data_IF_717116503979
#
_entry.id   IF_717116503979
#
_cell.length_a   1.000
_cell.length_b   1.000
_cell.length_c   1.000
_cell.angle_alpha   90.00
_cell.angle_beta   90.00
_cell.angle_gamma   90.00
#
_symmetry.space_group_name_H-M   'P 1'
#
loop_
_entity.id
_entity.type
_entity.pdbx_description
1 polymer ?
#
# COMPACT_ATOMS: atom_id res chain seq x y z
N UNK A 1 -66.58 -14.44 -20.84
CA UNK A 1 -66.31 -13.02 -20.91
C UNK A 1 -64.71 -12.77 -21.93
N UNK A 2 -64.63 -11.77 -22.96
CA UNK A 2 -63.51 -12.16 -23.79
C UNK A 2 -62.31 -11.46 -23.75
N UNK A 3 -61.31 -12.50 -24.36
CA UNK A 3 -60.04 -11.81 -25.31
C UNK A 3 -58.89 -12.68 -25.29
N UNK A 4 -59.41 -13.76 -26.77
CA UNK A 4 -58.76 -13.10 -28.17
C UNK A 4 -57.08 -11.99 -28.10
N UNK A 5 -56.01 -13.19 -28.99
CA UNK A 5 -55.21 -13.43 -29.52
C UNK A 5 -53.85 -12.81 -29.03
N UNK A 6 -52.52 -13.47 -29.43
CA UNK A 6 -51.80 -14.07 -30.36
C UNK A 6 -50.79 -14.48 -29.99
N UNK A 7 -50.06 -15.63 -30.61
CA UNK A 7 -48.20 -16.32 -30.35
C UNK A 7 -47.75 -15.48 -31.44
N UNK A 8 -46.30 -15.17 -30.88
CA UNK A 8 -45.38 -14.64 -31.84
C UNK A 8 -44.27 -16.18 -31.95
N UNK A 9 -43.98 -16.37 -33.20
CA UNK A 9 -43.51 -17.51 -33.67
C UNK A 9 -41.98 -16.75 -33.66
N UNK A 10 -40.71 -18.06 -33.54
CA UNK A 10 -39.29 -18.18 -34.28
C UNK A 10 -39.35 -17.87 -35.65
N UNK A 11 -37.72 -16.94 -35.45
CA UNK A 11 -37.40 -17.00 -36.82
C UNK A 11 -35.39 -17.20 -36.61
N UNK A 12 -35.63 -18.22 -37.05
CA UNK A 12 -34.40 -18.86 -37.23
C UNK A 12 -33.20 -18.27 -38.38
N UNK A 13 -31.69 -18.39 -37.80
CA UNK A 13 -30.36 -18.16 -38.89
C UNK A 13 -30.43 -17.88 -40.08
N UNK A 14 -29.43 -17.12 -39.98
CA UNK A 14 -28.77 -17.40 -41.69
C UNK A 14 -27.28 -16.79 -41.44
N UNK A 15 -26.58 -17.95 -41.67
CA UNK A 15 -24.58 -18.08 -41.82
C UNK A 15 -24.64 -17.08 -43.17
N UNK A 16 -23.27 -16.94 -43.54
CA UNK A 16 -22.85 -15.44 -44.61
C UNK A 16 -21.40 -16.25 -44.21
N UNK A 17 -21.18 -17.47 -45.10
CA UNK A 17 -20.08 -17.84 -45.63
C UNK A 17 -18.86 -17.26 -46.82
N UNK A 18 -17.80 -16.91 -46.56
CA UNK A 18 -17.21 -15.98 -47.75
C UNK A 18 -16.16 -16.67 -47.71
N UNK A 19 -15.49 -17.32 -48.90
CA UNK A 19 -14.18 -18.53 -49.10
C UNK A 19 -12.99 -17.61 -49.47
N UNK A 20 -11.76 -17.99 -48.77
CA UNK A 20 -10.39 -18.14 -49.43
C UNK A 20 -9.76 -17.14 -50.62
N UNK A 21 -9.12 -16.62 -50.61
CA UNK A 21 -8.42 -15.73 -52.06
C UNK A 21 -7.14 -16.34 -51.25
N UNK A 22 -6.17 -16.96 -52.35
CA UNK A 22 -4.29 -17.05 -52.19
C UNK A 22 -3.78 -16.18 -52.45
N UNK A 23 -2.67 -16.27 -51.75
CA UNK A 23 -1.31 -15.98 -52.51
C UNK A 23 -0.47 -15.48 -53.67
N UNK A 24 0.36 -14.46 -53.75
CA UNK A 24 1.43 -14.84 -54.22
C UNK A 24 3.12 -13.79 -53.55
N UNK A 25 4.03 -14.90 -53.57
CA UNK A 25 5.22 -14.82 -53.28
C UNK A 25 5.71 -13.63 -53.53
N UNK A 26 7.13 -13.27 -53.13
CA UNK A 26 8.56 -12.61 -53.69
C UNK A 26 8.68 -11.30 -52.66
N UNK A 27 9.76 -10.71 -52.78
CA UNK A 27 11.39 -11.19 -52.64
C UNK A 27 11.49 -10.44 -51.86
N UNK A 28 12.95 -10.59 -51.07
CA UNK A 28 14.26 -9.77 -49.96
C UNK A 28 13.92 -8.31 -50.00
N UNK A 29 14.87 -7.76 -48.85
CA UNK A 29 16.34 -8.19 -48.97
C UNK A 29 16.59 -8.11 -47.21
N UNK A 30 17.65 -8.89 -46.89
CA UNK A 30 18.62 -8.93 -45.74
C UNK A 30 19.88 -7.86 -45.96
N UNK A 31 20.69 -6.92 -45.94
CA UNK A 31 21.54 -6.60 -45.62
C UNK A 31 22.33 -6.45 -44.13
N UNK A 32 23.18 -7.03 -43.66
CA UNK A 32 24.45 -6.74 -42.75
C UNK A 32 24.37 -5.79 -41.88
N UNK A 33 24.58 -6.09 -40.75
CA UNK A 33 25.88 -5.33 -39.64
C UNK A 33 27.24 -5.11 -40.29
N UNK A 34 27.71 -3.85 -39.99
CA UNK A 34 29.32 -3.65 -39.96
C UNK A 34 29.73 -3.50 -38.80
N UNK A 35 30.76 -4.07 -38.26
CA UNK A 35 31.32 -3.69 -37.44
C UNK A 35 32.80 -3.20 -38.38
N UNK A 36 33.12 -2.35 -37.30
CA UNK A 36 34.83 -1.90 -37.99
C UNK A 36 35.19 -0.88 -36.13
N UNK A 37 36.04 -1.74 -35.55
CA UNK A 37 37.24 -0.77 -34.79
C UNK A 37 38.08 -0.24 -35.53
N UNK A 38 38.44 0.99 -34.53
CA UNK A 38 39.94 1.15 -34.52
C UNK A 38 40.05 2.11 -33.60
N UNK A 39 41.39 1.55 -32.17
CA UNK A 39 41.69 2.38 -31.18
C UNK A 39 42.22 3.81 -31.87
N UNK A 40 42.37 4.93 -30.29
CA UNK A 40 42.90 4.21 -29.45
C UNK A 40 43.25 6.13 -28.54
N UNK A 41 42.72 6.33 -26.83
CA UNK A 41 43.51 6.86 -26.18
C UNK A 41 43.16 6.53 -24.66
N UNK A 42 44.04 5.83 -23.80
CA UNK A 42 44.12 5.44 -22.44
C UNK A 42 44.16 7.16 -21.53
N UNK A 43 43.28 7.22 -20.17
CA UNK A 43 44.24 7.44 -18.91
C UNK A 43 43.21 7.19 -18.06
N UNK A 44 43.10 6.84 -16.52
CA UNK A 44 42.73 5.98 -15.77
C UNK A 44 41.71 6.18 -14.71
N UNK A 45 41.41 5.29 -13.93
CA UNK A 45 40.08 5.22 -12.92
C UNK A 45 40.93 6.10 -11.51
N UNK A 46 39.82 6.52 -10.92
CA UNK A 46 39.76 7.14 -9.01
C UNK A 46 38.81 6.07 -8.40
N UNK A 47 38.92 6.20 -7.06
CA UNK A 47 38.34 4.88 -6.49
C UNK A 47 37.42 4.36 -5.67
N UNK A 48 36.68 3.46 -5.11
CA UNK A 48 35.95 2.89 -4.63
C UNK A 48 36.39 3.28 -3.01
N UNK A 49 35.42 4.63 -2.45
CA UNK A 49 35.65 4.48 -0.90
C UNK A 49 34.72 3.09 -0.20
N UNK A 50 34.94 2.32 0.42
CA UNK A 50 34.72 1.88 1.75
C UNK A 50 35.12 2.84 3.12
N UNK A 51 34.07 2.92 3.66
CA UNK A 51 33.83 3.24 5.21
C UNK A 51 33.33 2.62 6.10
N UNK A 52 34.02 1.11 6.30
CA UNK A 52 33.37 0.74 7.71
C UNK A 52 33.74 1.67 8.70
N UNK A 53 33.28 1.71 9.65
CA UNK A 53 33.57 2.59 11.13
C UNK A 53 32.52 1.94 12.11
N UNK A 54 33.28 0.60 12.26
CA UNK A 54 33.11 0.21 13.49
C UNK A 54 34.12 0.46 14.92
N UNK A 55 32.49 1.06 15.61
CA UNK A 55 33.65 1.86 17.33
C UNK A 55 33.26 0.55 18.11
N UNK A 56 34.38 -0.23 18.29
CA UNK A 56 34.33 -0.81 18.89
C UNK A 56 34.54 -0.53 21.04
N UNK A 57 33.51 -1.30 21.50
CA UNK A 57 33.20 -1.26 23.14
C UNK A 57 34.05 -2.10 23.78
N UNK A 58 35.16 -1.60 24.25
CA UNK A 58 36.04 -2.20 25.25
C UNK A 58 34.94 -2.30 26.51
N UNK A 59 34.98 -3.36 27.22
CA UNK A 59 34.51 -3.63 28.38
C UNK A 59 35.65 -2.97 30.17
N UNK A 60 35.15 -3.04 30.39
CA UNK A 60 34.63 -3.38 32.31
C UNK A 60 34.43 -2.37 33.29
N UNK A 61 33.88 -3.36 34.18
CA UNK A 61 33.88 -2.73 35.83
C UNK A 61 32.55 -2.05 36.22
N UNK A 62 32.23 -2.53 37.06
CA UNK A 62 31.14 -2.23 38.25
C UNK A 62 31.64 -1.60 39.11
N UNK A 63 31.09 -0.82 39.53
CA UNK A 63 30.79 -0.71 41.52
C UNK A 63 29.60 -0.92 41.99
N UNK A 64 28.70 -1.64 42.53
CA UNK A 64 26.82 -1.25 43.17
C UNK A 64 27.80 0.20 44.35
N UNK A 65 26.09 1.05 44.49
CA UNK A 65 26.27 1.86 45.66
C UNK A 65 24.31 1.53 46.24
N UNK A 66 24.44 0.68 47.41
CA UNK A 66 23.23 0.94 47.84
C UNK A 66 23.12 2.43 48.38
N UNK A 67 21.84 2.87 48.24
CA UNK A 67 21.75 3.72 49.72
C UNK A 67 20.44 4.01 49.91
N UNK A 68 19.81 3.37 51.10
CA UNK A 68 18.50 3.30 51.64
C UNK A 68 18.32 4.85 52.24
N UNK A 69 17.78 5.33 52.38
CA UNK A 69 17.25 5.97 53.23
C UNK A 69 15.19 6.29 53.41
N UNK A 70 15.37 5.59 54.31
CA UNK A 70 13.87 5.92 54.72
C UNK A 70 13.83 7.29 55.76
N UNK A 71 12.89 8.20 55.54
CA UNK A 71 12.21 8.71 56.48
C UNK A 71 10.76 8.82 56.46
N UNK A 72 10.06 8.49 57.84
CA UNK A 72 8.83 8.15 58.20
C UNK A 72 8.44 10.07 58.62
N UNK A 73 7.00 10.51 57.98
CA UNK A 73 6.11 10.35 59.47
C UNK A 73 4.88 11.26 58.76
N UNK A 74 3.72 10.80 58.81
CA UNK A 74 2.72 12.15 59.48
C UNK A 74 1.27 11.81 58.99
N UNK A 75 0.73 10.79 58.85
CA UNK A 75 -1.05 11.31 58.99
C UNK A 75 -2.15 12.55 59.15
N UNK A 76 -2.54 12.50 58.58
CA UNK A 76 -4.33 12.77 58.33
C UNK A 76 -4.86 12.33 57.57
N UNK A 77 -6.54 12.00 58.16
CA UNK A 77 -7.29 11.41 57.51
C UNK A 77 -7.88 12.55 56.96
N UNK A 78 -8.90 11.91 56.00
CA UNK A 78 -10.51 12.08 55.40
C UNK A 78 -10.93 11.43 54.59
N UNK A 79 -11.69 10.62 54.83
CA UNK A 79 -12.38 9.42 53.97
C UNK A 79 -13.38 10.51 53.55
N UNK A 80 -13.46 9.84 52.18
CA UNK A 80 -14.80 9.65 51.34
C UNK A 80 -14.97 8.68 50.58
N UNK A 81 -16.29 8.13 51.00
CA UNK A 81 -16.81 6.72 50.80
C UNK A 81 -17.24 6.69 49.07
N UNK A 82 -16.65 5.66 47.98
CA UNK A 82 -16.81 6.43 46.72
C UNK A 82 -16.72 4.74 46.25
N UNK A 83 -17.45 3.92 46.04
CA UNK A 83 -17.83 2.69 45.82
C UNK A 83 -16.85 2.30 44.03
N UNK A 84 -15.83 1.75 44.12
CA UNK A 84 -14.64 1.39 42.99
C UNK A 84 -15.56 -0.05 42.38
N UNK A 85 -16.59 0.18 41.43
CA UNK A 85 -17.16 -1.09 40.80
C UNK A 85 -17.48 -0.52 39.16
N UNK A 86 -16.51 0.30 38.58
CA UNK A 86 -16.78 0.33 37.29
C UNK A 86 -15.35 -0.35 36.90
N UNK A 87 -15.15 -1.32 37.03
CA UNK A 87 -14.54 -2.69 36.04
C UNK A 87 -15.42 -2.60 34.55
N UNK A 88 -15.20 -1.99 33.80
CA UNK A 88 -15.24 -2.31 32.22
C UNK A 88 -14.79 -4.13 31.99
N UNK A 89 -15.95 -4.18 31.58
CA UNK A 89 -16.09 -6.42 31.50
C UNK A 89 -14.49 -6.27 30.55
N UNK A 90 -13.96 -7.20 31.23
CA UNK A 90 -12.53 -7.66 30.47
C UNK A 90 -12.90 -9.01 29.95
N UNK A 91 -12.59 -8.98 28.58
CA UNK A 91 -13.83 -9.75 28.15
C UNK A 91 -12.59 -11.26 28.37
N UNK A 92 -13.69 -11.70 29.22
CA UNK A 92 -13.10 -13.20 29.48
C UNK A 92 -12.64 -13.63 28.00
N UNK A 93 -11.38 -13.97 28.45
CA UNK A 93 -10.56 -15.15 27.28
C UNK A 93 -10.93 -16.45 27.12
N UNK A 94 -12.60 -16.75 26.58
CA UNK A 94 -12.98 -17.95 26.35
C UNK A 94 -12.08 -18.90 25.64
N UNK A 95 -11.51 -19.97 26.61
CA UNK A 95 -11.12 -21.17 25.86
C UNK A 95 -12.22 -21.77 25.32
N UNK A 96 -12.49 -21.28 24.25
CA UNK A 96 -13.10 -22.06 23.18
C UNK A 96 -12.01 -22.01 21.66
N UNK A 97 -11.89 -23.35 20.97
CA UNK A 97 -11.12 -23.51 19.95
C UNK A 97 -11.77 -22.60 19.04
N UNK A 98 -11.05 -21.67 18.62
CA UNK A 98 -11.57 -20.57 17.31
C UNK A 98 -11.08 -19.34 17.89
N UNK A 99 -10.45 -18.64 19.39
CA UNK A 99 -10.75 -17.75 19.73
C UNK A 99 -9.16 -17.28 19.60
N UNK A 100 -8.73 -16.67 17.97
CA UNK A 100 -7.11 -16.19 17.89
C UNK A 100 -7.14 -15.03 18.23
N UNK A 101 -5.74 -14.99 18.90
CA UNK A 101 -5.71 -13.42 19.50
C UNK A 101 -5.04 -12.94 17.96
N UNK A 102 -5.50 -11.97 17.08
CA UNK A 102 -4.79 -11.37 16.28
C UNK A 102 -3.54 -10.41 16.52
N UNK A 103 -3.09 -10.01 17.89
CA UNK A 103 -1.99 -8.76 17.95
C UNK A 103 -1.08 -9.87 17.67
N UNK A 104 -0.83 -11.39 18.06
CA UNK A 104 0.27 -12.19 18.05
C UNK A 104 0.04 -13.45 17.25
N UNK A 105 -1.08 -13.90 16.91
CA UNK A 105 -1.36 -14.96 16.45
C UNK A 105 -0.83 -15.06 14.15
N UNK A 106 -0.32 -16.28 14.31
CA UNK A 106 -0.26 -16.71 12.85
C UNK A 106 -1.03 -17.53 12.16
N UNK A 107 -2.28 -17.57 12.75
CA UNK A 107 -2.92 -18.78 12.54
C UNK A 107 -3.56 -18.33 10.80
N UNK A 108 -3.91 -19.78 10.19
CA UNK A 108 -3.98 -19.71 8.62
C UNK A 108 -3.20 -19.17 7.56
N UNK A 109 -1.91 -18.73 8.20
CA UNK A 109 -0.89 -18.08 7.08
C UNK A 109 -0.30 -19.07 6.26
N UNK A 110 -0.44 -18.89 5.40
CA UNK A 110 0.11 -19.82 3.92
C UNK A 110 -0.45 -20.93 4.30
N UNK A 111 -1.67 -21.45 4.90
CA UNK A 111 -2.38 -22.59 4.55
C UNK A 111 -3.06 -23.35 3.44
N UNK A 112 -3.46 -22.38 2.70
CA UNK A 112 -4.75 -22.41 1.56
C UNK A 112 -4.33 -21.67 0.50
N UNK A 113 -4.62 -21.52 -0.64
CA UNK A 113 -4.62 -20.23 -1.52
C UNK A 113 -5.94 -19.95 -1.31
N UNK A 114 -6.77 -19.09 -1.74
CA UNK A 114 -8.41 -18.52 -2.10
C UNK A 114 -8.40 -19.14 -3.24
N UNK A 115 -10.00 -19.53 -3.32
CA UNK A 115 -10.73 -19.83 -4.60
C UNK A 115 -10.06 -19.24 -6.10
N UNK A 116 -10.76 -19.54 -6.77
CA UNK A 116 -9.95 -19.02 -8.38
C UNK A 116 -11.08 -17.45 -8.62
N UNK A 117 -12.22 -17.45 -8.71
CA UNK A 117 -12.72 -16.33 -8.17
C UNK A 117 -12.13 -15.41 -7.18
N UNK A 118 -11.75 -15.72 -6.41
CA UNK A 118 -11.37 -14.15 -5.14
C UNK A 118 -9.93 -13.94 -6.22
N UNK A 119 -8.68 -15.25 -6.45
CA UNK A 119 -7.64 -14.55 -6.81
C UNK A 119 -8.27 -14.18 -8.29
N UNK A 120 -9.17 -14.06 -9.04
CA UNK A 120 -9.22 -13.18 -10.56
C UNK A 120 -9.49 -11.86 -9.76
N UNK A 121 -10.62 -11.66 -9.08
CA UNK A 121 -10.76 -10.61 -8.28
C UNK A 121 -9.66 -9.47 -7.76
N UNK A 122 -8.46 -10.01 -7.17
CA UNK A 122 -7.28 -9.82 -6.34
C UNK A 122 -6.42 -9.49 -7.74
N UNK A 123 -6.10 -10.09 -8.59
CA UNK A 123 -4.86 -10.13 -9.40
C UNK A 123 -5.53 -9.33 -11.09
N UNK A 124 -6.81 -8.79 -11.07
CA UNK A 124 -7.46 -7.97 -12.11
C UNK A 124 -6.58 -7.13 -12.30
N UNK A 125 -6.16 -6.52 -13.06
CA UNK A 125 -5.42 -4.92 -13.76
C UNK A 125 -6.27 -3.94 -13.18
N UNK A 126 -5.70 -2.94 -12.76
CA UNK A 126 -6.52 -1.44 -12.42
C UNK A 126 -6.49 -0.97 -13.64
N UNK A 127 -7.74 -0.15 -13.59
CA UNK A 127 -7.90 0.75 -14.45
C UNK A 127 -7.40 2.00 -14.20
N UNK A 128 -5.96 2.29 -15.36
CA UNK A 128 -5.77 3.40 -15.55
C UNK A 128 -6.25 5.06 -15.08
N UNK A 129 -6.98 4.76 -15.26
CA UNK A 129 -8.04 6.39 -14.77
C UNK A 129 -7.80 6.20 -12.88
N UNK A 130 -7.88 4.94 -12.21
CA UNK A 130 -8.13 4.87 -11.11
C UNK A 130 -6.76 5.60 -10.02
N UNK A 131 -5.77 5.27 -11.14
CA UNK A 131 -3.93 5.28 -10.81
C UNK A 131 -3.92 7.48 -10.46
N UNK A 132 -3.59 7.49 -9.23
CA UNK A 132 -2.80 9.12 -9.37
C UNK A 132 -1.89 9.12 -9.66
N UNK A 133 -1.30 10.00 -9.49
CA UNK A 133 0.00 10.89 -9.70
C UNK A 133 0.12 12.15 -8.61
N UNK A 134 1.53 11.26 -8.32
CA UNK A 134 1.89 12.90 -7.04
C UNK A 134 2.90 14.04 -8.18
N UNK A 135 3.27 14.78 -7.57
CA UNK A 135 4.00 16.20 -8.19
C UNK A 135 5.28 15.59 -8.28
N UNK A 136 6.02 14.37 -7.55
CA UNK A 136 7.18 14.40 -7.46
C UNK A 136 7.35 13.31 -8.67
N UNK A 137 6.19 12.57 -9.24
CA UNK A 137 6.35 11.55 -10.19
C UNK A 137 5.94 10.35 -9.56
N UNK A 138 5.90 10.23 -8.18
CA UNK A 138 5.34 8.76 -7.49
C UNK A 138 3.57 8.40 -8.40
N UNK A 139 3.34 7.38 -8.67
CA UNK A 139 2.01 7.34 -9.43
C UNK A 139 1.56 5.91 -7.77
N UNK A 140 0.50 6.19 -7.56
CA UNK A 140 -0.55 5.60 -6.29
C UNK A 140 -1.78 4.87 -6.14
N UNK A 141 -2.26 4.32 -5.93
CA UNK A 141 -3.36 3.81 -6.29
C UNK A 141 -4.04 4.51 -4.55
N UNK A 142 -5.46 5.31 -5.01
CA UNK A 142 -5.84 5.68 -3.77
C UNK A 142 -6.15 4.40 -2.90
N UNK A 143 -5.98 4.92 -0.94
CA UNK A 143 -6.47 3.74 -0.39
C UNK A 143 -8.04 3.53 -0.51
N UNK A 144 -8.78 4.26 -0.91
CA UNK A 144 -10.52 3.60 -1.35
C UNK A 144 -10.58 2.33 -2.37
N UNK A 145 -9.76 2.34 -3.41
CA UNK A 145 -10.15 1.43 -4.36
C UNK A 145 -9.01 0.23 -3.88
N UNK A 146 -8.13 -0.26 -2.90
CA UNK A 146 -7.61 -0.99 -2.03
C UNK A 146 -9.02 -1.53 -1.52
N UNK A 147 -9.78 -0.95 -0.55
CA UNK A 147 -10.87 -0.77 0.20
C UNK A 147 -11.90 -1.99 -0.69
N UNK A 148 -12.24 -0.80 -1.95
CA UNK A 148 -13.22 -1.49 -2.96
C UNK A 148 -13.10 -3.59 -3.20
N UNK A 149 -12.32 -3.21 -3.88
CA UNK A 149 -11.14 -4.24 -4.52
C UNK A 149 -10.94 -5.63 -3.03
N UNK A 150 -11.34 -5.16 -1.93
CA UNK A 150 -10.98 -6.44 -0.93
C UNK A 150 -12.50 -6.98 -0.42
N UNK A 151 -13.43 -5.62 -0.63
CA UNK A 151 -15.11 -5.75 -0.53
C UNK A 151 -15.46 -6.71 -1.25
N UNK A 152 -15.03 -6.53 -2.80
CA UNK A 152 -15.24 -7.18 -3.79
C UNK A 152 -15.11 -8.90 -3.95
N UNK A 153 -14.05 -8.66 -3.62
CA UNK A 153 -13.09 -10.16 -3.08
C UNK A 153 -13.61 -11.13 -1.94
N UNK A 154 -13.77 -10.78 -0.97
CA UNK A 154 -14.25 -10.98 0.57
C UNK A 154 -15.44 -10.45 0.94
N UNK A 155 -15.95 -9.92 0.18
CA UNK A 155 -17.40 -9.64 1.19
C UNK A 155 -17.33 -8.47 2.11
N UNK A 156 -18.06 -7.64 2.30
CA UNK A 156 -18.46 -6.76 3.36
C UNK A 156 -17.91 -7.59 4.83
N UNK A 157 -17.14 -7.10 6.06
CA UNK A 157 -17.02 -8.40 6.68
C UNK A 157 -15.89 -9.74 6.44
N UNK A 158 -16.00 -10.16 5.49
CA UNK A 158 -15.03 -10.56 4.96
C UNK A 158 -13.45 -10.85 5.16
N UNK A 159 -13.19 -8.91 5.66
CA UNK A 159 -11.94 -8.96 6.06
C UNK A 159 -11.23 -8.01 6.99
N UNK A 160 -10.65 -7.65 7.37
CA UNK A 160 -10.13 -6.44 8.86
C UNK A 160 -9.02 -6.56 8.64
N UNK A 161 -8.74 -5.58 9.37
CA UNK A 161 -6.86 -5.01 10.31
C UNK A 161 -7.00 -5.51 11.31
N UNK A 162 -6.56 -6.04 11.96
CA UNK A 162 -6.23 -6.46 13.75
C UNK A 162 -4.62 -5.68 13.83
N UNK A 163 -5.13 -4.09 14.65
CA UNK A 163 -3.79 -3.71 15.25
C UNK A 163 -2.86 -4.60 15.93
N UNK A 164 -1.46 -4.72 15.81
CA UNK A 164 -0.81 -5.24 16.52
C UNK A 164 0.60 -4.82 17.05
N UNK A 165 0.58 -4.96 18.48
CA UNK A 165 1.55 -3.72 19.54
C UNK A 165 0.33 -2.67 19.72
N UNK A 166 1.15 -2.04 20.31
CA UNK A 166 0.69 -0.59 21.09
C UNK A 166 0.58 0.32 19.65
N UNK A 167 0.50 1.37 19.93
CA UNK A 167 0.42 3.37 18.95
C UNK A 167 1.81 3.53 19.19
N UNK A 168 2.65 3.95 18.65
CA UNK A 168 3.97 4.74 18.45
C UNK A 168 3.73 6.16 18.31
N UNK A 169 3.42 6.73 19.04
CA UNK A 169 3.06 8.33 18.83
C UNK A 169 4.52 9.24 19.04
N UNK A 170 5.32 9.15 18.04
CA UNK A 170 6.52 9.98 18.39
C UNK A 170 6.16 11.69 17.83
N UNK A 171 6.99 12.67 18.28
CA UNK A 171 7.08 13.70 18.29
C UNK A 171 6.47 14.33 16.99
N UNK A 172 6.17 14.22 15.43
CA UNK A 172 5.74 14.71 14.13
C UNK A 172 5.38 12.60 13.43
N UNK A 173 5.00 11.56 14.03
CA UNK A 173 4.91 10.07 13.05
C UNK A 173 3.99 9.75 14.59
N UNK A 174 3.03 8.90 13.35
CA UNK A 174 1.92 7.96 14.01
C UNK A 174 2.74 6.53 13.25
N UNK A 175 3.26 5.40 14.35
CA UNK A 175 3.11 4.23 13.43
C UNK A 175 2.62 3.27 14.31
N UNK A 176 2.44 1.83 13.85
CA UNK A 176 1.51 1.21 14.75
C UNK A 176 1.98 -0.33 13.29
N UNK A 177 1.86 -1.55 13.59
CA UNK A 177 1.70 -2.44 13.17
C UNK A 177 0.30 -2.98 12.86
N UNK A 178 0.04 -3.69 11.73
CA UNK A 178 -1.41 -4.38 11.75
C UNK A 178 -0.97 -5.88 10.76
N UNK A 179 -2.32 -6.77 11.55
CA UNK A 179 -2.16 -7.86 10.64
C UNK A 179 -3.54 -7.55 9.63
N UNK A 180 -3.61 -7.64 8.00
CA UNK A 180 -4.66 -7.99 7.47
C UNK A 180 -5.25 -9.77 7.93
N UNK A 181 -6.45 -9.56 8.20
CA UNK A 181 -7.03 -10.91 8.14
C UNK A 181 -8.12 -10.99 6.99
N UNK A 182 -8.34 -11.92 5.93
CA UNK A 182 -9.20 -12.64 5.05
C UNK A 182 -9.57 -13.72 5.57
N UNK A 183 -11.30 -14.19 5.39
CA UNK A 183 -11.77 -15.29 5.94
C UNK A 183 -11.31 -15.71 6.83
N UNK A 184 -11.07 -15.57 8.19
CA UNK A 184 -10.52 -15.94 9.64
C UNK A 184 -9.13 -16.26 9.44
N UNK A 185 -8.03 -15.81 8.14
CA UNK A 185 -6.82 -16.63 7.75
C UNK A 185 -6.35 -15.66 7.79
N UNK A 186 -4.96 -14.96 8.78
CA UNK A 186 -3.59 -14.30 8.15
C UNK A 186 -3.30 -14.25 7.33
N UNK A 187 -3.31 -13.27 6.14
CA UNK A 187 -2.91 -12.98 4.92
C UNK A 187 -1.24 -12.18 5.26
N UNK A 188 -1.27 -10.85 5.66
CA UNK A 188 0.03 -10.22 5.76
C UNK A 188 -0.09 -9.62 7.02
N UNK A 189 1.48 -8.43 7.06
CA UNK A 189 1.58 -8.20 8.55
C UNK A 189 2.46 -7.07 7.96
N UNK A 190 1.93 -5.61 8.36
CA UNK A 190 2.91 -4.84 7.51
C UNK A 190 2.91 -3.75 8.83
N UNK A 191 3.82 -2.84 8.93
CA UNK A 191 3.74 -1.75 9.79
C UNK A 191 3.11 -0.69 9.34
N UNK A 192 1.89 0.44 9.40
CA UNK A 192 1.86 1.34 9.23
C UNK A 192 2.30 2.77 9.51
N UNK A 193 2.13 3.88 9.35
CA UNK A 193 3.06 5.47 9.43
C UNK A 193 2.35 5.91 8.29
N UNK A 194 1.99 7.58 9.28
CA UNK A 194 1.53 8.59 8.97
C UNK A 194 2.44 9.62 10.05
N UNK A 195 2.69 10.78 8.89
CA UNK A 195 3.03 12.01 9.41
C UNK A 195 2.17 13.11 9.93
N UNK A 196 2.41 14.07 11.03
CA UNK A 196 1.52 14.99 11.34
C UNK A 196 2.17 16.12 12.06
N UNK A 197 1.86 17.22 12.06
CA UNK A 197 2.26 18.57 12.00
C UNK A 197 2.08 19.32 13.46
N UNK A 198 0.87 19.07 13.85
CA UNK A 198 -0.05 19.03 15.46
C UNK A 198 0.05 18.38 16.30
N UNK A 199 0.06 18.03 17.52
CA UNK A 199 -0.71 16.95 18.10
C UNK A 199 -2.16 16.92 18.18
N UNK A 200 -2.97 17.72 17.82
CA UNK A 200 -4.36 18.13 17.89
C UNK A 200 -4.71 16.67 16.48
N UNK A 201 -3.60 16.78 16.00
CA UNK A 201 -3.57 15.77 14.71
C UNK A 201 -3.76 14.27 14.67
N UNK A 202 -3.14 13.78 16.08
CA UNK A 202 -2.30 12.70 16.05
C UNK A 202 -4.07 11.87 15.53
N UNK A 203 -5.26 12.09 15.73
CA UNK A 203 -6.60 10.85 15.78
C UNK A 203 -6.33 10.73 14.28
N UNK A 204 -6.35 11.37 13.34
CA UNK A 204 -6.35 12.10 11.93
C UNK A 204 -5.05 10.67 11.20
N UNK A 205 -4.08 11.42 12.06
CA UNK A 205 -2.40 10.59 11.78
C UNK A 205 -3.00 8.95 11.79
N UNK A 206 -3.68 8.75 13.25
CA UNK A 206 -3.70 7.28 13.46
C UNK A 206 -4.19 6.74 12.52
N UNK A 207 -5.61 7.21 11.90
CA UNK A 207 -6.30 6.73 10.89
C UNK A 207 -5.64 6.46 9.56
N UNK A 208 -5.11 7.51 9.13
CA UNK A 208 -3.49 7.70 8.22
C UNK A 208 -2.90 6.14 8.54
N UNK A 209 -2.40 6.01 9.86
CA UNK A 209 -1.50 4.74 9.89
C UNK A 209 -2.13 4.04 9.52
N UNK A 210 -3.28 3.40 10.19
CA UNK A 210 -4.18 2.09 9.84
C UNK A 210 -3.85 1.87 7.92
N UNK A 211 -4.52 3.01 7.45
CA UNK A 211 -4.93 2.98 6.02
C UNK A 211 -3.64 2.77 5.45
N UNK A 212 -1.92 3.35 5.66
CA UNK A 212 -1.28 2.92 5.21
C UNK A 212 -0.97 1.92 5.24
N UNK A 213 -0.70 1.25 6.53
CA UNK A 213 -0.78 -0.58 6.73
C UNK A 213 -1.53 -1.29 5.57
N UNK A 214 -3.20 -0.88 5.53
CA UNK A 214 -3.63 -1.69 4.26
C UNK A 214 -3.41 -1.72 3.13
N UNK A 215 -2.73 -0.56 2.51
CA UNK A 215 -2.31 -0.46 1.02
C UNK A 215 -0.65 -1.48 1.15
N UNK A 216 0.32 -1.73 2.28
CA UNK A 216 1.20 -2.01 2.16
C UNK A 216 0.53 -3.84 2.13
N UNK A 217 -0.46 -4.48 3.14
CA UNK A 217 -0.87 -5.45 3.26
C UNK A 217 -1.65 -6.28 1.92
N UNK A 218 -1.83 -5.26 1.65
CA UNK A 218 -3.17 -5.71 0.04
C UNK A 218 -1.99 -5.98 -1.19
N UNK A 219 -0.56 -5.49 -1.04
CA UNK A 219 0.43 -6.32 -1.80
C UNK A 219 0.41 -7.45 -1.68
N UNK A 220 0.43 -8.02 -0.88
CA UNK A 220 0.77 -10.18 -0.43
C UNK A 220 -0.11 -10.68 -1.03
N UNK A 221 -1.68 -9.56 -1.62
CA UNK A 221 -2.58 -10.34 -2.05
C UNK A 221 -2.46 -10.01 -3.86
N UNK A 222 -1.72 -9.38 -4.26
CA UNK A 222 -1.23 -9.98 -5.81
C UNK A 222 -1.75 -7.98 -6.29
N UNK A 223 -2.37 -7.39 -5.82
CA UNK A 223 -3.53 -5.92 -5.40
C UNK A 223 -2.71 -4.92 -6.13
N UNK A 224 -2.56 -4.32 -6.98
CA UNK A 224 -2.03 -3.26 -8.00
C UNK A 224 -0.66 -3.64 -8.21
N UNK A 225 -0.01 -4.53 -8.08
CA UNK A 225 1.62 -5.23 -8.13
C UNK A 225 2.07 -4.36 -8.61
N UNK A 226 1.16 -3.77 -10.60
CA UNK A 226 1.94 -3.62 -11.41
C UNK A 226 2.48 -2.11 -11.34
N UNK A 227 1.94 -1.70 -10.23
CA UNK A 227 2.53 0.14 -9.64
C UNK A 227 4.15 -0.09 -9.58
N UNK A 228 4.26 -1.06 -8.72
CA UNK A 228 5.95 -1.08 -8.51
C UNK A 228 6.59 -1.77 -9.86
N UNK A 229 5.93 -2.07 -11.01
CA UNK A 229 6.93 -2.62 -11.87
C UNK A 229 7.86 -1.38 -12.76
N UNK A 230 8.69 -1.16 -12.71
CA UNK A 230 9.84 -0.34 -13.37
C UNK A 230 8.76 0.14 -15.33
N UNK A 231 8.86 -1.22 -15.59
CA UNK A 231 8.23 -1.15 -16.93
C UNK A 231 6.40 -0.72 -17.30
N UNK A 232 5.99 -0.57 -16.33
CA UNK A 232 4.52 -0.71 -16.23
C UNK A 232 4.25 1.38 -15.84
N UNK A 233 5.56 1.46 -14.84
CA UNK A 233 5.15 3.24 -14.58
C UNK A 233 5.93 3.77 -15.85
N UNK A 234 6.59 3.66 -16.78
CA UNK A 234 7.31 4.49 -17.62
C UNK A 234 6.32 4.30 -18.63
N UNK A 235 5.60 3.24 -19.20
CA UNK A 235 4.86 3.75 -20.12
C UNK A 235 3.12 3.99 -19.86
N UNK A 236 2.89 4.00 -18.33
CA UNK A 236 1.63 4.81 -17.89
C UNK A 236 2.45 6.39 -17.80
N UNK A 237 3.39 6.84 -17.61
CA UNK A 237 3.82 7.96 -17.45
C UNK A 237 3.73 8.91 -18.46
N UNK A 238 4.06 7.85 -20.01
CA UNK A 238 4.41 7.90 -21.42
C UNK A 238 3.27 8.73 -21.71
N UNK A 239 2.05 7.58 -21.60
CA UNK A 239 0.97 7.37 -21.79
C UNK A 239 -0.49 8.74 -21.22
N UNK A 240 -0.37 8.61 -20.18
CA UNK A 240 -1.33 9.12 -19.18
C UNK A 240 -0.68 10.76 -18.31
N UNK A 241 0.38 11.14 -18.33
CA UNK A 241 1.22 11.66 -17.10
C UNK A 241 2.09 12.82 -18.10
N UNK A 242 1.90 14.09 -17.73
CA UNK A 242 2.79 14.90 -18.58
C UNK A 242 4.03 15.75 -17.01
N UNK A 243 5.13 16.30 -17.57
CA UNK A 243 5.87 16.43 -16.82
C UNK A 243 6.72 18.20 -17.76
N UNK A 244 6.03 19.26 -16.48
CA UNK A 244 5.86 20.53 -16.78
C UNK A 244 6.54 21.54 -15.68
N UNK A 245 7.22 22.57 -16.46
CA UNK A 245 7.83 23.43 -15.39
C UNK A 245 6.65 24.12 -14.85
N UNK A 246 6.89 24.40 -13.03
CA UNK A 246 5.73 25.33 -12.28
C UNK A 246 6.99 26.03 -11.54
N UNK A 247 6.29 27.25 -11.45
CA UNK A 247 7.05 28.52 -10.81
C UNK A 247 5.75 27.96 -9.69
N UNK A 248 7.02 28.36 -8.00
CA UNK A 248 5.96 28.16 -6.76
C UNK A 248 5.95 29.96 -6.83
N UNK A 249 4.53 30.41 -6.65
CA UNK A 249 4.12 31.89 -6.76
C UNK A 249 4.73 32.92 -5.59
N UNK A 250 5.11 31.90 -4.28
CA UNK A 250 5.65 33.12 -3.08
C UNK A 250 7.08 33.35 -3.38
N UNK A 251 8.08 31.91 -3.53
CA UNK A 251 9.07 31.81 -3.84
C UNK A 251 10.03 32.19 -5.48
N UNK A 252 8.73 32.30 -6.02
CA UNK A 252 9.66 32.22 -7.77
C UNK A 252 10.55 31.43 -8.51
N UNK A 253 10.41 30.37 -7.46
CA UNK A 253 11.22 28.96 -7.63
C UNK A 253 11.09 28.03 -8.97
N UNK A 254 10.94 28.31 -10.03
CA UNK A 254 10.79 26.75 -11.10
C UNK A 254 11.22 25.74 -10.86
N UNK A 255 10.58 24.88 -11.34
CA UNK A 255 10.77 23.45 -11.01
C UNK A 255 10.10 22.35 -12.44
N UNK A 256 10.70 21.68 -12.37
CA UNK A 256 9.87 20.30 -13.23
C UNK A 256 8.24 19.65 -12.40
N UNK A 257 7.66 19.69 -12.73
CA UNK A 257 6.50 18.78 -11.68
C UNK A 257 5.57 17.86 -13.07
N UNK A 258 5.31 16.83 -12.22
CA UNK A 258 4.32 15.68 -12.57
C UNK A 258 3.14 15.73 -12.64
N UNK A 259 1.98 15.74 -13.53
CA UNK A 259 0.95 15.62 -13.40
C UNK A 259 0.18 14.87 -14.34
N UNK A 260 -1.13 14.52 -14.14
CA UNK A 260 -1.84 13.65 -15.12
C UNK A 260 -2.08 14.57 -16.37
N UNK A 261 -2.82 14.18 -17.29
CA UNK A 261 -2.86 14.60 -18.49
C UNK A 261 -4.23 15.30 -18.72
N UNK A 262 -5.37 14.57 -18.01
CA UNK A 262 -6.51 14.73 -17.70
C UNK A 262 -7.03 15.90 -16.16
N UNK A 263 -5.92 15.74 -15.49
CA UNK A 263 -5.86 16.74 -14.28
C UNK A 263 -5.99 18.38 -14.77
N UNK A 264 -6.70 18.88 -14.11
CA UNK A 264 -6.38 20.85 -14.26
C UNK A 264 -4.62 20.93 -14.27
N UNK A 265 -4.52 21.93 -15.16
CA UNK A 265 -3.19 22.50 -14.97
C UNK A 265 -2.63 23.19 -13.20
N UNK A 266 -1.12 23.21 -13.19
CA UNK A 266 -1.31 23.15 -11.61
C UNK A 266 -1.95 24.54 -11.33
N UNK A 267 -2.77 24.82 -10.58
CA UNK A 267 -2.94 26.03 -9.21
C UNK A 267 -2.23 26.52 -8.16
N UNK A 268 -2.34 27.26 -7.58
CA UNK A 268 -1.44 28.50 -6.36
C UNK A 268 -1.22 26.63 -5.29
N UNK A 269 -0.46 26.89 -5.11
CA UNK A 269 0.99 27.65 -4.97
C UNK A 269 1.80 27.49 -6.06
N UNK A 270 1.62 26.31 -6.88
CA UNK A 270 2.22 26.85 -8.29
C UNK A 270 2.00 26.90 -9.33
N UNK A 271 2.76 27.84 -10.39
CA UNK A 271 1.54 28.20 -11.72
C UNK A 271 2.69 27.62 -12.30
N UNK A 272 1.52 26.73 -13.40
CA UNK A 272 2.56 26.06 -15.27
C UNK A 272 2.40 27.01 -15.62
#
# INVERSE_FOLDING_TARGET
>A
MSSIVRPRLLLAARLANARIGSLPSSTRVSVRALSNDTSSKATPAPPANNSLNSNKLDSNTLPSNNNNNKISNGNYAQEAQGSPNGVLPEFAVGNGEGQYDWSRSYYGLSSQAFSGEISEILLAPIDPLDIEMKPDGLIYLPEIKYRRILNKAFGPGGWGLAPRGETNVGPKIVSREYALVCQGRLVAIARGEQEYFDPSGIPTATEGCKSNALMRCSKDLGIASELWDPRFIREFKKQHCIEVFAEHIPTKKKRKLWRRKDQPKFSYPYQE
#
